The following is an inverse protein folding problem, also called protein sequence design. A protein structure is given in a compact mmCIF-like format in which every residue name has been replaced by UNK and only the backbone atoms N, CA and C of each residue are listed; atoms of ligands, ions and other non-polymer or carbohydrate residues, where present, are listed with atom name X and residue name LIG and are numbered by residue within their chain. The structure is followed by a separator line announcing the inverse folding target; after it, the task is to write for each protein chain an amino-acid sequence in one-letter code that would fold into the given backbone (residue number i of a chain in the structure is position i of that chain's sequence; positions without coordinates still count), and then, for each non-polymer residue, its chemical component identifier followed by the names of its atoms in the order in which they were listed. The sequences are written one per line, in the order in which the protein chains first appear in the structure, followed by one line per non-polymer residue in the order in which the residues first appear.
data_IF_161764027517
#
_entry.id   IF_161764027517
#
_cell.length_a   1.000
_cell.length_b   1.000
_cell.length_c   1.000
_cell.angle_alpha   90.00
_cell.angle_beta   90.00
_cell.angle_gamma   90.00
#
_symmetry.space_group_name_H-M   'P 1'
#
loop_
_entity.id
_entity.type
_entity.pdbx_description
1 polymer ?
#
# COMPACT_ATOMS: atom_id res chain seq x y z
N UNK A 1 6.69 -11.39 -22.44
CA UNK A 1 5.89 -12.37 -21.22
C UNK A 1 4.86 -11.11 -21.02
N UNK A 2 3.84 -11.42 -20.38
CA UNK A 2 2.64 -10.64 -19.89
C UNK A 2 3.59 -10.11 -18.35
N UNK A 3 3.72 -9.28 -17.73
CA UNK A 3 4.06 -8.52 -16.62
C UNK A 3 2.98 -9.10 -15.64
N UNK A 4 3.26 -9.71 -14.23
CA UNK A 4 2.37 -9.17 -13.38
C UNK A 4 2.12 -8.36 -12.88
N UNK A 5 0.50 -8.35 -13.23
CA UNK A 5 -0.39 -6.72 -12.97
C UNK A 5 -1.09 -6.68 -11.90
N UNK A 6 -0.97 -5.22 -11.32
CA UNK A 6 -1.70 -5.89 -9.79
C UNK A 6 -2.81 -4.87 -10.52
N UNK A 7 -3.91 -5.40 -10.10
CA UNK A 7 -5.33 -5.02 -10.33
C UNK A 7 -6.30 -4.31 -8.96
N UNK A 8 -5.82 -4.89 -8.12
CA UNK A 8 -6.56 -4.39 -6.80
C UNK A 8 -5.66 -4.24 -5.45
N UNK A 9 -5.96 -3.42 -4.75
CA UNK A 9 -5.01 -3.63 -3.48
C UNK A 9 -5.26 -4.87 -2.80
N UNK A 10 -4.07 -5.24 -2.03
CA UNK A 10 -4.27 -6.41 -1.21
C UNK A 10 -3.25 -6.32 0.41
N UNK A 11 -3.25 -5.38 0.79
CA UNK A 11 -3.11 -5.39 1.91
C UNK A 11 -1.21 -5.27 2.00
N UNK A 12 -0.72 -5.20 3.31
CA UNK A 12 0.91 -5.34 3.04
C UNK A 12 1.43 -6.74 3.41
N UNK A 13 2.31 -6.91 2.58
CA UNK A 13 2.83 -8.58 2.68
C UNK A 13 4.32 -8.09 3.13
N UNK A 14 4.56 -9.14 4.24
CA UNK A 14 6.16 -9.51 4.68
C UNK A 14 6.69 -9.81 3.37
N UNK A 15 8.31 -9.42 3.12
CA UNK A 15 9.04 -9.92 1.78
C UNK A 15 10.36 -10.27 2.44
N UNK A 16 11.10 -9.44 3.25
CA UNK A 16 11.96 -9.60 3.97
C UNK A 16 12.53 -8.43 5.11
N UNK A 17 14.08 -8.77 5.55
CA UNK A 17 14.16 -7.70 6.86
C UNK A 17 15.05 -6.74 5.92
N UNK A 18 15.63 -5.54 6.53
CA UNK A 18 15.96 -4.59 6.00
C UNK A 18 17.19 -4.73 6.15
N UNK A 19 18.63 -4.66 5.16
CA UNK A 19 19.67 -5.32 5.36
C UNK A 19 19.62 -6.18 4.88
N UNK A 20 18.80 -6.92 3.51
CA UNK A 20 18.79 -7.98 2.71
C UNK A 20 18.58 -9.18 3.46
N UNK A 21 18.41 -9.18 5.07
CA UNK A 21 18.22 -10.69 5.21
C UNK A 21 16.74 -11.28 5.16
N UNK A 22 16.79 -12.50 5.21
CA UNK A 22 15.47 -13.33 5.05
C UNK A 22 14.39 -13.37 6.09
N UNK A 23 12.74 -12.87 5.30
CA UNK A 23 11.92 -12.90 6.10
C UNK A 23 11.45 -14.42 6.30
N UNK A 24 12.54 -15.05 7.61
CA UNK A 24 11.93 -16.24 7.95
C UNK A 24 10.73 -17.28 8.59
N UNK A 25 10.11 -16.04 8.88
CA UNK A 25 8.69 -16.27 9.01
C UNK A 25 8.53 -16.10 10.71
N UNK A 26 9.22 -15.07 11.27
CA UNK A 26 9.39 -14.31 12.27
C UNK A 26 7.76 -13.96 12.92
N UNK A 27 6.97 -14.80 13.52
CA UNK A 27 5.45 -13.78 14.39
C UNK A 27 5.93 -14.20 15.35
N UNK A 28 4.46 -13.49 16.13
CA UNK A 28 3.91 -13.64 17.51
C UNK A 28 2.65 -14.00 17.90
N UNK A 29 2.15 -14.69 18.37
CA UNK A 29 0.83 -14.75 18.66
C UNK A 29 0.62 -13.72 20.01
N UNK A 30 -0.64 -13.28 19.27
CA UNK A 30 -1.23 -11.90 20.48
C UNK A 30 -2.43 -11.91 20.52
N UNK A 31 -3.12 -12.00 21.96
CA UNK A 31 -4.47 -12.67 21.81
C UNK A 31 -5.66 -11.35 21.51
N UNK A 32 -6.29 -12.15 20.79
CA UNK A 32 -7.50 -11.23 20.19
C UNK A 32 -8.75 -10.95 21.36
N UNK A 33 -9.38 -9.81 21.47
CA UNK A 33 -10.45 -10.14 22.71
C UNK A 33 -11.70 -10.73 22.29
N UNK A 34 -12.07 -11.48 23.08
CA UNK A 34 -13.35 -12.67 22.74
C UNK A 34 -14.46 -11.60 22.31
N UNK A 35 -15.19 -11.51 21.19
CA UNK A 35 -16.18 -10.67 20.66
C UNK A 35 -15.72 -9.88 20.17
N UNK A 36 -14.96 -9.62 19.67
CA UNK A 36 -13.70 -8.08 18.67
C UNK A 36 -15.14 -8.14 18.38
N UNK A 37 -15.13 -6.80 17.56
CA UNK A 37 -16.27 -6.24 16.95
C UNK A 37 -15.71 -5.76 15.49
N UNK A 38 -14.60 -6.02 15.11
CA UNK A 38 -13.81 -5.87 13.93
C UNK A 38 -13.07 -6.89 13.13
N UNK A 39 -13.62 -6.72 12.12
CA UNK A 39 -13.21 -8.08 10.88
C UNK A 39 -11.39 -7.92 10.87
N UNK A 40 -10.58 -8.63 10.88
CA UNK A 40 -8.64 -8.47 10.85
C UNK A 40 -8.69 -9.27 9.50
N UNK A 41 -8.40 -8.95 8.75
CA UNK A 41 -7.65 -9.75 7.41
C UNK A 41 -6.42 -9.67 7.31
N UNK A 42 -6.03 -10.88 6.69
CA UNK A 42 -4.35 -10.84 5.96
C UNK A 42 -4.09 -9.59 5.33
N UNK A 43 -3.21 -9.03 6.16
CA UNK A 43 -2.39 -8.06 5.50
C UNK A 43 -2.74 -7.03 6.17
N UNK A 44 -4.40 -6.85 6.95
CA UNK A 44 -4.22 -5.59 7.57
C UNK A 44 -3.29 -5.11 8.78
N UNK A 45 -3.24 -4.39 9.02
CA UNK A 45 -2.19 -3.25 10.09
C UNK A 45 -2.81 -3.60 11.12
N UNK A 46 -2.35 -3.62 12.52
CA UNK A 46 -2.51 -4.20 13.73
C UNK A 46 -1.79 -3.29 14.58
N UNK A 47 -2.45 -2.94 15.99
CA UNK A 47 -1.79 -2.17 16.88
C UNK A 47 -2.50 -2.82 18.16
N UNK A 48 -1.16 -2.50 19.48
CA UNK A 48 -1.73 -3.25 20.57
C UNK A 48 -2.81 -2.39 21.29
N UNK A 49 -3.25 -2.98 21.80
CA UNK A 49 -4.50 -1.91 22.69
C UNK A 49 -3.79 -1.59 24.63
N UNK A 50 -4.50 -1.22 25.34
CA UNK A 50 -3.62 -0.93 26.64
C UNK A 50 -4.28 -2.97 27.15
N UNK A 51 -4.97 -3.02 27.18
CA UNK A 51 -5.39 -4.34 27.57
C UNK A 51 -4.21 -5.71 26.94
N UNK A 52 -3.46 -5.04 26.44
CA UNK A 52 -2.25 -6.30 25.89
C UNK A 52 -2.92 -7.55 24.86
N UNK A 53 -3.86 -6.66 24.05
CA UNK A 53 -4.70 -8.08 22.88
C UNK A 53 -4.57 -6.84 21.52
N UNK A 54 -4.61 -7.55 20.58
CA UNK A 54 -4.60 -6.81 19.51
C UNK A 54 -6.07 -6.51 19.45
N UNK A 55 -5.99 -5.11 18.16
CA UNK A 55 -6.99 -4.48 17.87
C UNK A 55 -6.43 -3.63 16.27
N UNK A 56 -7.57 -4.24 15.35
CA UNK A 56 -6.97 -3.50 13.96
C UNK A 56 -6.45 -1.86 13.89
N UNK A 57 -5.93 -1.56 13.35
CA UNK A 57 -5.18 0.01 13.71
C UNK A 57 -5.86 0.42 12.27
N UNK A 58 -6.80 1.47 12.54
CA UNK A 58 -7.71 2.03 11.26
C UNK A 58 -7.06 3.19 10.88
N UNK A 59 -5.93 4.09 11.37
CA UNK A 59 -5.57 4.78 11.16
C UNK A 59 -4.82 5.23 9.50
N UNK A 60 -4.44 6.39 9.04
CA UNK A 60 -4.43 6.74 7.98
C UNK A 60 -2.84 7.03 7.84
N UNK A 61 -2.77 8.54 8.36
CA UNK A 61 -1.80 8.94 8.80
C UNK A 61 -1.14 9.30 10.00
N UNK A 62 -2.10 8.53 11.32
CA UNK A 62 -1.78 8.74 12.58
C UNK A 62 -1.67 7.11 13.22
N UNK A 63 -1.70 5.77 12.22
CA UNK A 63 -1.31 4.71 12.63
C UNK A 63 -0.39 3.95 13.68
N UNK A 64 -0.30 3.80 14.44
CA UNK A 64 0.97 3.29 15.63
C UNK A 64 0.84 1.63 15.31
N UNK A 65 1.27 0.86 14.33
CA UNK A 65 1.54 -0.49 14.49
C UNK A 65 2.24 -0.95 14.72
N UNK A 66 1.93 -2.11 15.74
CA UNK A 66 2.56 -3.37 16.14
C UNK A 66 2.73 -3.93 15.05
N UNK A 67 2.54 -4.24 13.97
CA UNK A 67 2.86 -5.58 12.97
C UNK A 67 1.63 -5.21 12.08
N UNK A 68 1.48 -6.42 11.10
CA UNK A 68 0.87 -6.96 10.04
C UNK A 68 0.15 -8.40 10.99
N UNK A 69 -1.50 -8.28 10.42
CA UNK A 69 -1.93 -9.53 10.58
C UNK A 69 -1.58 -10.45 9.65
N UNK A 70 -1.16 -11.77 10.03
CA UNK A 70 -1.28 -12.95 8.98
C UNK A 70 -2.14 -14.11 9.16
N UNK A 71 -3.11 -13.65 10.24
CA UNK A 71 -3.99 -14.89 10.28
C UNK A 71 -4.61 -15.34 11.35
N UNK A 72 -5.18 -16.43 12.17
CA UNK A 72 -5.74 -15.85 13.42
C UNK A 72 -6.02 -17.84 13.53
N UNK A 73 -5.84 -18.28 15.28
CA UNK A 73 -6.45 -19.51 15.72
C UNK A 73 -7.41 -19.13 16.70
N UNK A 74 -8.56 -19.86 16.58
CA UNK A 74 -9.28 -20.10 17.65
C UNK A 74 -10.08 -21.51 17.68
N UNK A 75 -10.65 -21.31 18.74
CA UNK A 75 -12.02 -22.83 18.96
C UNK A 75 -13.55 -22.12 18.59
N UNK A 76 -13.97 -22.73 17.63
CA UNK A 76 -15.22 -21.92 16.95
C UNK A 76 -16.08 -22.33 17.57
N UNK A 77 -16.93 -21.15 18.12
CA UNK A 77 -17.92 -21.41 19.45
C UNK A 77 -19.10 -22.06 18.79
N UNK A 78 -19.63 -22.90 17.74
CA UNK A 78 -20.76 -23.64 17.27
C UNK A 78 -20.23 -25.04 16.72
N UNK A 79 -18.88 -25.13 16.19
CA UNK A 79 -18.53 -26.56 15.94
C UNK A 79 -17.57 -27.34 16.80
N UNK A 80 -16.45 -26.50 18.05
CA UNK A 80 -16.07 -27.02 18.59
C UNK A 80 -14.68 -27.19 18.46
N UNK A 81 -14.56 -27.02 16.94
CA UNK A 81 -13.38 -27.45 16.58
C UNK A 81 -12.44 -26.22 16.43
N UNK A 82 -10.72 -26.48 16.89
CA UNK A 82 -9.29 -25.85 16.45
C UNK A 82 -9.42 -25.22 15.07
N UNK A 83 -9.52 -23.92 14.16
CA UNK A 83 -9.33 -23.29 13.63
C UNK A 83 -8.00 -22.35 13.58
N UNK A 84 -7.28 -22.95 11.74
CA UNK A 84 -6.70 -21.82 11.92
C UNK A 84 -7.25 -20.96 10.58
N UNK A 85 -7.48 -19.72 10.75
CA UNK A 85 -8.30 -18.91 9.78
C UNK A 85 -7.08 -17.65 9.38
N UNK A 86 -7.54 -17.02 7.94
CA UNK A 86 -6.87 -16.15 7.76
C UNK A 86 -7.22 -14.96 7.62
N UNK A 87 -8.43 -14.76 8.02
CA UNK A 87 -9.27 -13.18 8.80
C UNK A 87 -9.64 -13.99 9.99
N UNK A 88 -10.18 -12.92 10.78
CA UNK A 88 -10.71 -12.96 11.99
C UNK A 88 -12.18 -12.37 11.79
N UNK A 89 -13.44 -13.03 12.00
CA UNK A 89 -14.78 -12.92 11.56
C UNK A 89 -14.87 -11.94 13.13
N UNK A 90 -15.49 -10.86 12.06
CA UNK A 90 -16.14 -10.17 13.96
C UNK A 90 -17.23 -10.98 14.64
N UNK A 91 -17.33 -10.15 16.04
CA UNK A 91 -17.96 -10.63 16.47
C UNK A 91 -18.20 -12.21 17.44
N UNK A 92 -16.70 -12.62 16.80
CA UNK A 92 -16.48 -14.87 16.82
C UNK A 92 -16.36 -14.40 18.74
N UNK A 93 -17.26 -15.57 19.52
CA UNK A 93 -17.03 -15.41 20.78
C UNK A 93 -16.52 -16.87 20.85
N UNK A 94 -14.45 -16.43 21.09
CA UNK A 94 -13.89 -17.25 21.69
C UNK A 94 -12.86 -16.63 22.61
N UNK A 95 -12.33 -17.93 23.62
CA UNK A 95 -11.36 -16.83 24.72
C UNK A 95 -9.92 -17.78 24.65
N UNK A 96 -9.79 -18.23 23.43
CA UNK A 96 -8.74 -19.00 22.89
C UNK A 96 -7.86 -18.67 21.62
N UNK A 97 -8.40 -17.20 21.65
CA UNK A 97 -8.25 -16.50 20.22
C UNK A 97 -6.75 -16.05 20.11
N UNK A 98 -6.12 -16.02 19.22
CA UNK A 98 -4.97 -15.52 18.86
C UNK A 98 -4.57 -15.17 17.43
N UNK A 99 -4.14 -13.71 17.63
CA UNK A 99 -3.98 -13.55 16.30
C UNK A 99 -2.43 -13.89 15.97
N UNK A 100 -1.92 -14.01 14.64
CA UNK A 100 -0.44 -14.19 13.92
C UNK A 100 0.23 -13.31 13.57
N UNK A 101 1.07 -12.44 14.03
CA UNK A 101 1.00 -11.04 14.06
C UNK A 101 2.63 -11.30 13.82
N UNK A 102 3.06 -10.36 12.11
CA UNK A 102 4.28 -10.23 11.97
C UNK A 102 4.85 -8.75 12.42
N UNK A 103 5.58 -8.85 13.86
CA UNK A 103 5.81 -7.87 14.63
C UNK A 103 7.16 -7.16 14.54
N UNK A 104 8.25 -7.53 13.71
CA UNK A 104 9.39 -7.51 13.86
C UNK A 104 9.46 -5.61 13.15
N UNK A 105 10.11 -4.53 13.79
CA UNK A 105 10.13 -3.47 13.30
C UNK A 105 10.76 -3.15 12.07
N UNK A 106 11.66 -4.14 11.73
CA UNK A 106 12.92 -3.97 10.86
C UNK A 106 11.86 -4.67 9.61
N UNK A 107 10.75 -5.05 9.24
CA UNK A 107 10.40 -6.02 8.08
C UNK A 107 10.37 -4.95 7.25
N UNK A 108 10.46 -5.20 5.75
CA UNK A 108 9.95 -4.32 5.02
C UNK A 108 8.65 -5.47 4.08
N UNK A 109 7.77 -4.94 3.73
CA UNK A 109 6.56 -5.21 3.30
C UNK A 109 6.49 -4.65 1.89
N UNK A 110 6.02 -5.36 0.72
CA UNK A 110 5.11 -5.00 -0.28
C UNK A 110 3.49 -4.39 0.01
N UNK A 111 3.19 -3.48 -1.36
CA UNK A 111 1.94 -3.55 -0.97
C UNK A 111 1.60 -2.34 -1.76
N UNK A 112 0.20 -2.40 -2.31
CA UNK A 112 0.07 -1.30 -4.23
C UNK A 112 -0.24 0.13 -3.46
N UNK A 113 0.02 0.28 -4.58
CA UNK A 113 -0.85 2.17 -4.17
C UNK A 113 -1.64 2.21 -5.34
N UNK A 114 -2.57 3.49 -4.56
CA UNK A 114 -3.53 3.53 -4.92
C UNK A 114 -4.12 5.68 -5.01
N UNK A 115 -4.74 6.03 -6.31
CA UNK A 115 -4.78 7.22 -5.96
C UNK A 115 -6.27 8.12 -5.29
N UNK A 116 -6.74 6.58 -4.60
CA UNK A 116 -7.82 6.93 -4.19
C UNK A 116 -8.31 6.27 -3.31
N UNK A 117 -9.01 5.11 -3.30
CA UNK A 117 -9.62 3.78 -2.18
C UNK A 117 -8.94 2.74 -2.82
N UNK A 118 -9.34 2.14 -3.90
CA UNK A 118 -9.14 0.72 -4.69
C UNK A 118 -8.56 1.00 -5.88
N UNK A 119 -8.27 2.36 -6.23
CA UNK A 119 -7.88 2.79 -7.86
C UNK A 119 -6.61 2.50 -7.95
N UNK A 120 -5.97 1.31 -8.33
CA UNK A 120 -4.70 1.13 -8.66
C UNK A 120 -3.62 2.62 -9.28
N UNK A 121 -2.93 3.19 -9.04
CA UNK A 121 -1.74 3.93 -9.34
C UNK A 121 -0.66 3.30 -9.31
N UNK A 122 0.51 4.50 -10.14
CA UNK A 122 1.77 3.38 -10.24
C UNK A 122 2.83 4.92 -9.81
N UNK A 123 3.71 4.56 -8.49
CA UNK A 123 4.30 5.60 -8.09
C UNK A 123 5.93 5.42 -9.32
N UNK A 124 6.32 6.79 -9.29
CA UNK A 124 7.87 7.06 -9.91
C UNK A 124 8.95 6.56 -9.04
N UNK A 125 10.04 6.52 -9.62
CA UNK A 125 10.98 5.99 -9.12
C UNK A 125 11.69 7.25 -8.16
N UNK A 126 10.99 8.53 -8.21
CA UNK A 126 11.30 9.60 -7.60
C UNK A 126 10.60 9.46 -5.60
N UNK A 127 9.93 8.25 -5.99
CA UNK A 127 9.43 8.03 -4.27
C UNK A 127 10.12 7.82 -3.34
N UNK A 128 11.28 6.85 -3.54
CA UNK A 128 12.36 5.96 -3.35
C UNK A 128 12.96 7.14 -2.13
N UNK A 129 12.84 6.84 -0.74
CA UNK A 129 13.00 7.40 0.05
C UNK A 129 12.02 8.32 1.13
N UNK A 130 10.91 8.44 0.28
CA UNK A 130 9.41 9.39 0.74
C UNK A 130 8.64 8.45 1.52
N UNK A 131 8.14 9.63 2.65
CA UNK A 131 6.99 8.74 3.04
C UNK A 131 5.52 8.69 2.53
N UNK A 132 4.39 7.53 3.38
CA UNK A 132 2.91 7.60 2.41
C UNK A 132 2.17 7.28 3.84
N UNK A 133 1.34 7.80 4.02
CA UNK A 133 0.03 7.54 4.56
C UNK A 133 -0.43 5.86 3.85
N UNK A 134 -1.10 5.12 4.68
CA UNK A 134 -1.98 3.87 4.80
C UNK A 134 -3.42 4.72 4.04
N UNK A 135 -3.90 3.87 3.19
CA UNK A 135 -5.63 3.35 2.74
C UNK A 135 -6.09 2.60 3.49
N UNK A 136 -6.93 2.84 4.40
CA UNK A 136 -7.29 1.77 4.76
C UNK A 136 -8.86 1.64 4.23
N UNK A 137 -9.35 0.55 3.32
CA UNK A 137 -9.70 -0.02 2.56
C UNK A 137 -10.69 -1.15 3.54
N UNK A 138 -11.84 -1.55 3.23
CA UNK A 138 -12.69 -2.69 3.87
C UNK A 138 -11.95 -3.77 3.17
N UNK A 139 -11.76 -4.94 3.73
CA UNK A 139 -11.02 -6.08 3.47
C UNK A 139 -11.99 -7.28 2.48
N UNK A 140 -11.90 -8.32 2.30
CA UNK A 140 -12.85 -9.05 2.25
C UNK A 140 -13.19 -10.41 2.42
N UNK A 141 -13.86 -10.80 3.12
CA UNK A 141 -14.91 -12.11 3.85
C UNK A 141 -14.68 -13.16 3.04
N UNK A 142 -15.07 -12.96 1.72
CA UNK A 142 -14.89 -14.18 0.47
C UNK A 142 -13.54 -15.00 0.48
N UNK A 143 -12.16 -14.10 0.33
CA UNK A 143 -10.87 -14.00 0.15
C UNK A 143 -10.55 -14.15 1.49
N UNK A 144 -10.68 -13.73 2.72
CA UNK A 144 -9.53 -13.21 3.93
C UNK A 144 -8.51 -12.10 3.92
N UNK A 145 -8.94 -11.31 2.83
CA UNK A 145 -7.72 -10.56 2.31
C UNK A 145 -7.91 -9.05 2.66
N UNK A 146 -6.96 -8.81 3.01
CA UNK A 146 -6.94 -7.26 3.38
C UNK A 146 -7.13 -6.17 1.65
N UNK A 147 -7.58 -4.81 1.49
CA UNK A 147 -7.30 -3.71 0.94
C UNK A 147 -7.11 -3.12 1.16
N UNK A 148 -6.02 -2.82 2.51
CA UNK A 148 -5.18 -1.92 2.87
C UNK A 148 -4.04 -1.38 1.76
N UNK A 149 -3.84 -0.10 1.60
CA UNK A 149 -2.94 0.24 0.51
C UNK A 149 -1.72 1.46 0.66
N UNK A 150 -1.18 1.88 -0.30
CA UNK A 150 -0.41 3.13 0.24
C UNK A 150 -1.23 4.16 -0.53
N UNK A 151 -1.28 5.67 0.05
CA UNK A 151 -1.32 7.03 -0.52
C UNK A 151 -0.26 7.72 -1.50
N UNK A 152 -0.74 8.28 -1.50
CA UNK A 152 0.64 9.74 -2.61
C UNK A 152 1.80 9.98 -1.53
N UNK A 153 2.42 10.41 -2.49
CA UNK A 153 4.04 10.24 -1.91
C UNK A 153 4.02 11.89 -1.17
N UNK A 154 4.43 11.57 0.27
CA UNK A 154 4.77 12.83 0.73
C UNK A 154 6.00 12.62 1.64
N UNK A 155 6.22 14.27 2.36
CA UNK A 155 7.83 13.89 2.98
C UNK A 155 7.51 14.28 4.35
N UNK A 156 6.66 14.28 5.17
CA UNK A 156 6.01 14.38 6.42
C UNK A 156 6.02 13.24 7.18
N UNK A 157 7.03 12.96 8.50
CA UNK A 157 7.84 12.58 8.85
C UNK A 157 7.40 11.68 10.13
N UNK A 158 6.13 12.33 10.16
CA UNK A 158 4.94 11.59 10.76
C UNK A 158 3.91 10.53 10.79
N UNK A 159 4.05 10.40 9.05
CA UNK A 159 3.26 8.95 8.28
C UNK A 159 4.01 7.89 8.49
N UNK A 160 2.94 7.09 8.63
CA UNK A 160 3.21 5.70 9.14
C UNK A 160 4.14 4.75 8.79
N UNK A 161 4.91 5.11 7.10
CA UNK A 161 5.12 4.49 5.99
C UNK A 161 6.59 4.76 5.43
N UNK A 162 7.66 4.22 5.36
CA UNK A 162 8.77 5.03 4.56
C UNK A 162 8.72 4.10 3.79
N UNK A 163 9.13 4.52 2.11
CA UNK A 163 9.07 4.00 1.03
C UNK A 163 11.00 3.37 1.12
N UNK A 164 11.25 2.38 0.88
CA UNK A 164 12.71 2.00 0.58
C UNK A 164 13.02 1.39 -1.00
N UNK A 165 11.87 1.37 -1.42
CA UNK A 165 12.24 0.82 -3.28
C UNK A 165 11.05 0.54 -4.05
N UNK A 166 11.11 0.59 -5.12
CA UNK A 166 9.87 0.62 -6.36
C UNK A 166 10.15 -1.09 -6.33
N UNK A 167 9.29 -1.92 -6.74
CA UNK A 167 9.29 -3.54 -7.07
C UNK A 167 8.67 -3.71 -8.80
N UNK A 168 9.93 -4.13 -8.99
CA UNK A 168 10.28 -3.81 -10.60
C UNK A 168 9.72 -4.48 -11.67
N UNK A 169 9.87 -5.49 -10.74
CA UNK A 169 8.75 -7.25 -11.59
C UNK A 169 7.49 -6.64 -11.71
N UNK A 170 6.95 -5.61 -11.45
CA UNK A 170 5.09 -5.11 -12.11
C UNK A 170 5.52 -3.77 -12.89
N UNK A 171 6.72 -3.39 -13.22
CA UNK A 171 6.75 -1.69 -13.45
C UNK A 171 5.72 -1.60 -14.86
N UNK A 172 5.08 -0.68 -14.91
CA UNK A 172 4.42 -0.61 -15.93
C UNK A 172 5.29 0.90 -17.08
N UNK A 173 5.29 0.24 -18.24
CA UNK A 173 6.34 0.90 -19.18
C UNK A 173 4.94 1.24 -20.41
N UNK A 174 4.11 2.33 -20.95
CA UNK A 174 3.77 2.87 -22.13
C UNK A 174 4.11 3.88 -22.71
N UNK A 175 3.43 4.07 -23.94
CA UNK A 175 3.75 5.12 -24.82
C UNK A 175 2.57 5.61 -25.25
N UNK A 176 2.53 7.13 -25.72
CA UNK A 176 1.04 7.68 -26.36
C UNK A 176 1.47 8.60 -27.37
N UNK A 177 0.90 9.16 -28.42
CA UNK A 177 1.17 10.06 -28.46
C UNK A 177 0.38 11.24 -27.88
N UNK A 178 1.09 12.65 -27.79
CA UNK A 178 0.08 13.39 -27.03
C UNK A 178 0.06 14.87 -28.35
N UNK A 179 -0.23 15.73 -27.43
CA UNK A 179 -0.87 16.94 -27.56
C UNK A 179 -0.06 17.77 -26.52
N UNK A 180 0.80 18.65 -26.38
CA UNK A 180 1.01 19.11 -25.41
C UNK A 180 0.95 20.99 -25.56
N UNK A 181 0.72 21.70 -24.77
CA UNK A 181 0.77 23.56 -24.77
C UNK A 181 1.83 23.87 -23.90
N UNK A 182 2.69 24.53 -24.75
CA UNK A 182 3.47 25.45 -23.88
C UNK A 182 2.99 25.82 -22.87
N UNK A 183 3.61 26.24 -20.89
CA UNK A 183 2.82 26.91 -20.54
C UNK A 183 1.58 26.04 -19.26
N UNK A 184 0.90 24.93 -19.98
CA UNK A 184 0.04 24.10 -19.55
C UNK A 184 0.43 23.09 -19.08
N UNK A 185 -0.20 22.25 -17.92
CA UNK A 185 -0.46 21.15 -17.56
C UNK A 185 -1.42 20.42 -18.01
N UNK A 186 -2.08 20.48 -18.92
CA UNK A 186 -3.27 20.04 -20.10
C UNK A 186 -2.71 19.04 -21.09
N UNK A 187 -2.36 17.56 -21.74
CA UNK A 187 -2.65 17.27 -22.24
C UNK A 187 -3.49 16.81 -23.24
N UNK A 188 -3.48 16.23 -24.30
CA UNK A 188 -4.71 15.30 -24.76
C UNK A 188 -3.61 14.59 -25.78
N UNK A 189 -4.18 13.15 -25.56
CA UNK A 189 -3.74 12.11 -25.86
C UNK A 189 -4.51 11.78 -27.21
N UNK A 190 -3.75 11.37 -28.20
CA UNK A 190 -4.59 10.64 -29.32
C UNK A 190 -5.41 9.94 -29.62
N UNK A 191 -5.00 8.45 -28.17
CA UNK A 191 -6.59 7.76 -28.02
C UNK A 191 -6.40 7.68 -26.37
N UNK A 192 -7.58 7.04 -26.15
CA UNK A 192 -7.00 6.58 -24.56
C UNK A 192 -6.21 5.50 -24.53
N UNK A 193 -5.52 5.60 -23.20
CA UNK A 193 -4.77 4.22 -23.05
C UNK A 193 -4.48 4.03 -21.73
N UNK A 194 -5.54 3.03 -21.27
CA UNK A 194 -5.92 2.40 -19.54
C UNK A 194 -4.70 2.17 -19.28
N UNK A 195 -3.54 1.55 -19.36
CA UNK A 195 -2.24 1.49 -19.31
C UNK A 195 -1.56 2.46 -18.48
N UNK A 196 -2.12 3.61 -18.78
CA UNK A 196 -1.61 5.22 -18.08
C UNK A 196 -2.38 4.95 -16.31
N UNK A 197 -1.62 5.64 -15.94
CA UNK A 197 -1.88 5.72 -14.34
C UNK A 197 -1.16 7.16 -13.75
N UNK A 198 -2.48 6.98 -12.75
CA UNK A 198 -1.69 8.38 -11.78
C UNK A 198 -0.80 8.18 -11.26
N UNK A 199 0.09 9.54 -10.89
CA UNK A 199 1.90 8.85 -10.47
C UNK A 199 2.73 8.60 -11.31
N UNK A 200 2.60 8.11 -12.42
CA UNK A 200 3.71 7.65 -13.58
C UNK A 200 4.56 9.00 -13.87
N UNK A 201 5.89 8.79 -13.79
CA UNK A 201 6.97 9.23 -14.23
C UNK A 201 6.34 9.74 -15.51
N UNK A 202 6.66 10.90 -16.18
CA UNK A 202 6.07 11.03 -18.03
C UNK A 202 7.47 12.02 -18.65
N UNK A 203 7.87 11.49 -19.20
CA UNK A 203 9.02 11.42 -20.17
C UNK A 203 8.86 11.80 -21.69
N UNK A 204 9.44 13.07 -22.37
CA UNK A 204 9.30 13.44 -23.70
C UNK A 204 9.74 14.51 -23.88
N UNK A 205 10.00 15.30 -25.41
CA UNK A 205 10.18 15.86 -25.94
C UNK A 205 9.27 17.33 -25.16
N UNK A 206 9.67 18.54 -24.48
CA UNK A 206 8.56 19.45 -24.10
C UNK A 206 8.03 18.74 -22.56
N UNK A 207 8.56 18.17 -22.04
CA UNK A 207 8.55 17.74 -20.68
C UNK A 207 9.69 17.61 -20.05
N UNK A 208 9.69 18.38 -18.75
CA UNK A 208 10.39 18.46 -17.61
C UNK A 208 10.84 17.04 -16.82
N UNK A 209 12.04 16.87 -16.55
CA UNK A 209 12.35 15.53 -15.86
C UNK A 209 11.61 15.67 -14.16
N UNK A 210 11.50 14.78 -13.98
CA UNK A 210 10.77 14.81 -12.59
C UNK A 210 8.95 15.09 -12.55
N UNK A 211 8.24 15.28 -13.95
CA UNK A 211 6.60 15.54 -14.02
C UNK A 211 6.25 14.06 -14.19
N UNK A 212 5.03 14.17 -13.50
CA UNK A 212 4.34 12.85 -13.12
C UNK A 212 2.56 13.05 -13.60
N UNK A 213 2.08 12.21 -13.71
CA UNK A 213 0.92 11.91 -14.42
C UNK A 213 -0.38 12.79 -12.78
N UNK A 214 -0.77 13.77 -12.84
CA UNK A 214 -1.78 14.11 -12.07
C UNK A 214 -2.92 13.48 -11.97
N UNK A 215 -4.14 13.49 -13.39
CA UNK A 215 -5.10 12.79 -13.76
C UNK A 215 -5.01 12.46 -14.84
N UNK A 216 -6.21 11.44 -14.83
CA UNK A 216 -6.16 10.93 -16.64
C UNK A 216 -7.70 10.50 -16.67
N UNK A 217 -8.12 10.81 -17.92
CA UNK A 217 -9.67 10.62 -17.83
C UNK A 217 -10.19 10.30 -19.37
N UNK A 218 -10.13 9.54 -20.20
CA UNK A 218 -9.84 8.85 -21.54
C UNK A 218 -8.63 9.59 -22.09
N UNK A 219 -8.90 10.54 -22.96
CA UNK A 219 -7.73 11.15 -23.68
C UNK A 219 -7.42 12.15 -23.02
N UNK A 220 -7.74 12.97 -21.96
CA UNK A 220 -7.59 13.76 -21.19
C UNK A 220 -6.67 13.90 -20.08
N UNK A 221 -5.03 14.32 -20.12
CA UNK A 221 -4.43 13.80 -18.93
C UNK A 221 -3.85 15.47 -18.24
N UNK A 222 -3.55 15.39 -17.31
CA UNK A 222 -3.13 16.31 -16.69
C UNK A 222 -1.84 16.31 -15.87
N UNK A 223 -0.79 16.83 -15.97
CA UNK A 223 0.45 16.68 -15.81
C UNK A 223 1.00 17.44 -14.81
N UNK A 224 1.62 17.02 -13.83
CA UNK A 224 2.22 17.86 -12.38
C UNK A 224 3.03 19.22 -12.53
N UNK A 225 3.54 19.48 -13.76
CA UNK A 225 4.03 20.62 -14.18
C UNK A 225 3.86 21.01 -15.64
N UNK A 226 3.86 22.30 -15.88
CA UNK A 226 3.97 22.76 -17.28
C UNK A 226 4.18 22.21 -18.22
N UNK A 227 4.12 21.72 -19.04
CA UNK A 227 5.05 21.35 -20.64
C UNK A 227 5.48 22.57 -21.23
N UNK A 228 6.87 22.81 -21.76
CA UNK A 228 7.60 23.66 -22.38
C UNK A 228 7.68 23.85 -23.73
N UNK A 229 7.09 23.16 -24.02
CA UNK A 229 6.91 23.26 -25.71
C UNK A 229 5.19 22.99 -26.27
N UNK A 230 5.05 23.33 -26.80
CA UNK A 230 3.59 23.43 -27.91
C UNK A 230 4.23 22.18 -29.28
N UNK A 231 3.82 21.16 -28.76
CA UNK A 231 4.09 20.07 -30.01
C UNK A 231 2.81 18.85 -29.76
N UNK A 232 2.93 17.97 -31.31
CA UNK A 232 2.72 16.78 -30.76
C UNK A 232 3.77 15.36 -30.79
N UNK A 233 3.89 15.31 -30.16
CA UNK A 233 5.13 14.23 -29.38
C UNK A 233 4.49 13.05 -29.09
N UNK A 234 5.44 11.90 -29.30
CA UNK A 234 5.40 10.29 -28.32
C UNK A 234 5.91 11.01 -26.73
N UNK A 235 4.72 10.51 -26.09
CA UNK A 235 4.99 10.82 -24.30
C UNK A 235 5.18 8.92 -23.91
N UNK A 236 6.34 8.67 -22.97
CA UNK A 236 6.69 7.78 -22.39
C UNK A 236 6.20 7.65 -21.27
N UNK A 237 5.72 6.76 -20.39
CA UNK A 237 5.21 6.81 -18.99
C UNK A 237 5.42 5.28 -18.05
N UNK A 238 5.87 5.94 -16.89
CA UNK A 238 6.70 5.00 -16.59
C UNK A 238 5.83 4.93 -15.04
N UNK A 239 5.65 3.55 -14.51
CA UNK A 239 5.21 3.75 -13.23
C UNK A 239 5.24 2.64 -12.46
N UNK A 240 5.46 2.26 -10.92
CA UNK A 240 5.61 0.75 -10.37
C UNK A 240 4.11 1.18 -9.44
N UNK A 241 2.94 0.24 -9.52
CA UNK A 241 2.16 -0.30 -8.85
C UNK A 241 2.53 -0.83 -7.64
N UNK A 242 3.77 -1.08 -7.10
CA UNK A 242 3.62 -1.79 -5.96
C UNK A 242 5.02 -0.81 -5.34
N UNK A 243 4.85 -1.17 -4.25
CA UNK A 243 6.26 -0.63 -3.57
C UNK A 243 6.93 -1.45 -2.54
N UNK A 244 7.93 -1.25 -2.12
CA UNK A 244 8.98 -1.67 -1.01
C UNK A 244 8.76 -0.72 0.14
N UNK A 245 8.25 -1.28 1.38
CA UNK A 245 8.37 -0.45 2.62
C UNK A 245 8.27 -0.54 4.03
N UNK A 246 8.68 0.04 4.52
CA UNK A 246 8.98 -0.45 5.90
C UNK A 246 8.08 0.73 7.29
N UNK A 247 7.82 0.20 8.52
CA UNK A 247 7.14 1.29 9.32
C UNK A 247 8.47 2.48 9.73
N UNK A 248 7.59 3.60 9.07
CA UNK A 248 8.72 4.81 9.54
C UNK A 248 9.08 4.77 10.86
N UNK A 249 10.26 5.68 11.21
CA UNK A 249 11.00 5.51 12.23
C UNK A 249 9.82 6.18 13.43
N UNK A 250 10.29 5.73 14.09
CA UNK A 250 9.47 6.07 15.41
C UNK A 250 7.59 5.95 15.73
N UNK A 251 7.32 5.13 14.17
CA UNK A 251 6.27 4.85 14.28
C UNK A 251 5.09 3.44 14.93
N UNK A 252 6.11 2.78 14.62
CA UNK A 252 6.13 1.10 15.40
C UNK A 252 6.10 1.25 16.75
N UNK A 253 4.88 0.46 17.46
CA UNK A 253 4.62 0.38 18.31
C UNK A 253 6.16 0.39 19.82
N UNK A 254 6.84 -0.60 19.31
CA UNK A 254 7.72 -0.90 20.23
C UNK A 254 8.95 0.01 19.86
N UNK A 255 9.02 0.97 18.86
CA UNK A 255 10.07 2.08 18.40
C UNK A 255 9.92 3.18 19.23
N UNK A 256 8.16 3.56 19.83
CA UNK A 256 8.08 4.70 20.56
C UNK A 256 7.94 4.92 22.04
N UNK A 257 8.22 5.67 22.20
CA UNK A 257 8.99 6.55 23.83
C UNK A 257 7.95 6.32 25.19
N UNK A 258 6.48 6.08 24.35
CA UNK A 258 5.48 5.95 25.62
C UNK A 258 4.72 4.31 25.27
N UNK A 259 3.93 3.98 25.99
CA UNK A 259 3.54 2.42 25.98
C UNK A 259 2.03 2.45 25.75
N UNK A 260 1.42 1.63 25.64
CA UNK A 260 0.52 1.56 25.24
C UNK A 260 -0.59 1.79 26.53
#
# INVERSE_FOLDING_TARGET
MAYPTVSAPYGLVPVQLIGGRVYAGSIRKIAIPSAYATDIFYGDVVKLAATGTIAKDTGTSTATPVGIFLGCDYTNPSTKQKLFAQYWPANTVASDAFAIVADDPSILMKSAVVSGTTVIAAAGAAWIGGNAALVQNTGSTTTGNSAVALGSLATTNTLPIRIIDVIRDTAITTTATATTTSGSTSVTLSAANASILKFMDVAGSGIDLGTTVSAISGTSLTLSANATASATVTLTFTGYPELLVKWNAGMHQYDTATGV
#
